data_IF_115634543055
#
_entry.id   IF_115634543055
#
_cell.length_a   1.000
_cell.length_b   1.000
_cell.length_c   1.000
_cell.angle_alpha   90.00
_cell.angle_beta   90.00
_cell.angle_gamma   90.00
#
_symmetry.space_group_name_H-M   'P 1'
#
loop_
_entity.id
_entity.type
_entity.pdbx_description
1 polymer ?
#
# COMPACT_ATOMS: atom_id res chain seq x y z
N UNK A 1 -2.98 46.75 -54.43
CA UNK A 1 -3.31 47.64 -53.56
C UNK A 1 -2.89 47.01 -52.16
N UNK A 2 -3.29 46.41 -51.76
CA UNK A 2 -2.86 45.29 -50.23
C UNK A 2 -1.32 45.23 -50.21
N UNK A 3 -0.58 45.26 -51.33
CA UNK A 3 0.34 44.98 -51.06
C UNK A 3 1.36 46.57 -50.81
N UNK A 4 1.05 47.57 -51.20
CA UNK A 4 1.64 48.85 -50.58
C UNK A 4 0.99 49.35 -49.06
N UNK A 5 -0.11 48.28 -48.38
CA UNK A 5 -0.36 48.55 -47.10
C UNK A 5 0.92 47.73 -46.07
N UNK A 6 0.91 46.27 -46.81
CA UNK A 6 1.99 45.73 -46.04
C UNK A 6 3.64 46.41 -46.40
N UNK A 7 3.87 47.16 -47.33
CA UNK A 7 5.28 48.42 -47.48
C UNK A 7 4.98 48.73 -46.62
N UNK A 8 4.14 49.60 -46.37
CA UNK A 8 3.84 50.84 -45.52
C UNK A 8 4.00 50.59 -43.83
N UNK A 9 3.93 49.15 -43.74
CA UNK A 9 4.07 48.44 -42.36
C UNK A 9 5.17 48.08 -42.37
N UNK A 10 6.02 48.09 -43.18
CA UNK A 10 7.16 47.95 -42.90
C UNK A 10 8.50 49.02 -43.33
N UNK A 11 7.41 50.38 -43.04
CA UNK A 11 8.13 51.65 -43.35
C UNK A 11 8.88 51.48 -44.85
N UNK A 12 8.55 51.15 -45.92
CA UNK A 12 8.76 50.99 -47.01
C UNK A 12 8.47 52.35 -47.87
N UNK A 13 7.22 52.78 -47.58
CA UNK A 13 6.63 53.61 -48.44
C UNK A 13 5.91 54.73 -47.44
N UNK A 14 5.71 55.90 -48.11
CA UNK A 14 5.14 57.21 -47.56
C UNK A 14 3.73 56.96 -47.14
N UNK A 15 3.44 57.44 -45.90
CA UNK A 15 2.07 57.87 -45.03
C UNK A 15 0.97 58.29 -46.33
N UNK A 16 1.49 59.29 -47.02
CA UNK A 16 0.34 60.15 -48.20
C UNK A 16 0.34 58.79 -49.37
N UNK A 17 1.00 57.97 -49.58
CA UNK A 17 0.18 57.09 -50.35
C UNK A 17 -0.82 56.05 -50.20
N UNK A 18 -0.76 55.78 -48.91
CA UNK A 18 -1.58 54.57 -48.37
C UNK A 18 -3.38 55.15 -47.48
N UNK A 19 -3.02 56.79 -46.92
CA UNK A 19 -3.97 57.32 -47.01
C UNK A 19 -5.33 57.52 -47.74
N UNK A 20 -4.78 57.34 -48.73
CA UNK A 20 -6.12 57.72 -49.74
C UNK A 20 -6.69 55.79 -49.66
N UNK A 21 -5.97 55.11 -49.61
CA UNK A 21 -6.26 53.26 -49.36
C UNK A 21 -7.03 52.65 -48.05
N UNK A 22 -6.88 53.62 -47.22
CA UNK A 22 -7.56 53.60 -45.71
C UNK A 22 -8.84 54.01 -45.55
N UNK A 23 -9.24 54.73 -46.35
CA UNK A 23 -10.33 55.37 -46.59
C UNK A 23 -11.42 54.73 -47.12
N UNK A 24 -10.94 53.48 -47.49
CA UNK A 24 -12.02 52.56 -48.30
C UNK A 24 -11.71 51.33 -46.82
N UNK A 25 -13.26 50.90 -46.40
CA UNK A 25 -13.67 50.26 -45.11
C UNK A 25 -12.93 48.60 -45.62
N UNK A 26 -12.37 48.30 -46.50
CA UNK A 26 -11.98 46.56 -46.56
C UNK A 26 -10.78 46.83 -46.57
N UNK A 27 -9.74 47.80 -46.77
CA UNK A 27 -8.65 47.85 -46.90
C UNK A 27 -8.02 48.67 -45.83
N UNK A 28 -8.84 49.43 -44.68
CA UNK A 28 -8.60 49.58 -43.51
C UNK A 28 -8.64 48.24 -42.22
N UNK A 29 -9.66 47.31 -42.69
CA UNK A 29 -9.49 46.22 -41.82
C UNK A 29 -8.32 45.25 -42.36
N UNK A 30 -7.65 45.23 -43.24
CA UNK A 30 -6.92 44.54 -43.82
C UNK A 30 -5.31 45.07 -43.27
N UNK A 31 -5.68 46.45 -42.72
CA UNK A 31 -4.47 47.33 -42.49
C UNK A 31 -4.29 46.90 -40.63
N UNK A 32 -5.40 46.76 -40.04
CA UNK A 32 -5.84 46.46 -38.62
C UNK A 32 -4.74 44.94 -38.36
N UNK A 33 -5.90 44.25 -39.21
CA UNK A 33 -5.18 42.75 -39.39
C UNK A 33 -3.52 42.11 -39.29
N UNK A 34 -3.09 42.92 -40.53
CA UNK A 34 -1.84 42.86 -41.11
C UNK A 34 -1.32 43.79 -39.79
N UNK A 35 -1.26 44.81 -39.14
CA UNK A 35 -0.78 44.93 -38.23
C UNK A 35 -0.88 44.25 -36.78
N UNK A 36 -2.01 43.66 -36.27
CA UNK A 36 -1.72 42.71 -35.45
C UNK A 36 -1.14 41.57 -35.36
N UNK A 37 -1.31 40.83 -36.92
CA UNK A 37 -0.12 39.75 -36.83
C UNK A 37 1.25 40.08 -36.87
N UNK A 38 1.65 41.69 -37.07
CA UNK A 38 3.07 42.04 -36.97
C UNK A 38 3.51 42.04 -35.44
N UNK A 39 2.93 42.63 -34.97
CA UNK A 39 2.63 42.92 -33.69
C UNK A 39 3.26 41.56 -32.67
N UNK A 40 2.02 40.28 -32.90
CA UNK A 40 2.14 39.11 -32.22
C UNK A 40 3.15 38.18 -32.80
N UNK A 41 3.52 38.54 -34.52
CA UNK A 41 5.13 38.04 -34.56
C UNK A 41 6.56 38.70 -33.87
N UNK A 42 5.80 39.90 -33.70
CA UNK A 42 7.41 40.68 -32.76
C UNK A 42 7.60 40.12 -31.41
N UNK A 43 6.43 39.86 -30.90
CA UNK A 43 5.79 39.45 -29.46
C UNK A 43 6.74 37.83 -29.41
N UNK A 44 6.65 37.26 -30.22
CA UNK A 44 6.97 35.85 -30.12
C UNK A 44 8.82 35.48 -30.78
N UNK A 45 9.05 36.60 -31.41
CA UNK A 45 10.48 37.14 -31.72
C UNK A 45 11.24 37.50 -30.02
N UNK A 46 10.55 38.34 -29.51
CA UNK A 46 10.81 38.59 -27.82
C UNK A 46 11.49 37.94 -27.27
N UNK A 47 10.22 36.84 -26.85
CA UNK A 47 9.75 35.98 -26.26
C UNK A 47 9.77 34.68 -26.77
N UNK A 48 10.96 34.27 -27.35
CA UNK A 48 10.59 32.77 -27.93
C UNK A 48 10.53 31.37 -26.98
N UNK A 49 9.51 30.98 -27.52
CA UNK A 49 8.91 29.77 -26.25
C UNK A 49 10.16 29.19 -26.23
N UNK A 50 10.70 28.95 -25.26
CA UNK A 50 11.83 27.92 -24.91
C UNK A 50 11.38 26.61 -24.62
N UNK A 51 12.07 26.60 -25.91
CA UNK A 51 11.89 24.49 -26.14
C UNK A 51 12.96 24.20 -25.93
N UNK A 52 14.72 25.13 -26.03
CA UNK A 52 15.27 24.18 -25.71
C UNK A 52 15.61 23.93 -23.96
N UNK A 53 14.94 24.68 -23.19
CA UNK A 53 15.38 24.10 -21.71
C UNK A 53 14.17 23.22 -21.42
N UNK A 54 12.87 23.24 -21.88
CA UNK A 54 11.87 21.91 -21.92
C UNK A 54 12.25 20.70 -22.45
N UNK A 55 13.40 20.58 -23.62
CA UNK A 55 14.27 19.49 -24.15
C UNK A 55 14.80 18.81 -23.15
N UNK A 56 16.24 19.92 -21.98
CA UNK A 56 16.58 19.31 -21.46
C UNK A 56 16.52 19.07 -20.69
N UNK A 57 14.79 19.30 -19.67
CA UNK A 57 14.48 18.48 -19.06
C UNK A 57 13.76 17.28 -18.70
N UNK A 58 13.90 16.90 -20.39
CA UNK A 58 12.98 15.40 -20.33
C UNK A 58 14.06 14.79 -20.41
N UNK A 59 15.30 14.95 -21.30
CA UNK A 59 16.34 14.13 -21.55
C UNK A 59 16.73 13.67 -20.00
N UNK A 60 17.05 14.68 -19.32
CA UNK A 60 17.48 14.63 -18.06
C UNK A 60 16.50 13.51 -17.20
N UNK A 61 15.15 13.57 -17.21
CA UNK A 61 14.40 12.88 -16.77
C UNK A 61 14.32 11.07 -17.08
N UNK A 62 14.87 11.28 -18.47
CA UNK A 62 14.93 9.98 -18.90
C UNK A 62 16.11 9.22 -18.82
N UNK A 63 17.06 10.04 -18.44
CA UNK A 63 18.43 9.40 -17.86
C UNK A 63 18.13 8.44 -16.86
N UNK A 64 17.87 9.87 -15.73
CA UNK A 64 17.42 9.29 -14.09
C UNK A 64 16.66 7.97 -13.88
N UNK A 65 15.49 8.03 -15.14
CA UNK A 65 14.89 6.84 -14.99
C UNK A 65 15.10 5.43 -15.44
N UNK A 66 16.07 5.45 -16.24
CA UNK A 66 16.60 4.61 -16.56
C UNK A 66 18.14 3.73 -15.49
N UNK A 67 18.79 4.88 -15.07
CA UNK A 67 19.74 4.55 -13.83
C UNK A 67 18.67 3.74 -12.45
N UNK A 68 18.00 4.43 -12.07
CA UNK A 68 17.16 3.87 -11.45
C UNK A 68 16.13 2.63 -11.39
N UNK A 69 15.95 2.08 -12.77
CA UNK A 69 15.43 1.59 -13.31
C UNK A 69 16.63 -0.02 -13.42
N UNK A 70 17.35 0.19 -13.68
CA UNK A 70 18.55 -0.66 -13.63
C UNK A 70 18.83 -1.04 -12.06
N UNK A 71 19.26 -0.04 -11.30
CA UNK A 71 19.35 -0.01 -9.64
C UNK A 71 18.36 -0.85 -9.18
N UNK A 72 17.03 -1.14 -9.36
CA UNK A 72 15.90 -1.70 -8.84
C UNK A 72 16.52 -3.11 -9.47
N UNK A 73 16.41 -3.05 -10.30
CA UNK A 73 16.83 -4.62 -11.15
C UNK A 73 18.01 -5.15 -10.50
N UNK A 74 18.81 -5.12 -10.56
CA UNK A 74 20.02 -5.40 -9.65
C UNK A 74 19.70 -5.50 -8.19
N UNK A 75 18.88 -4.82 -7.68
CA UNK A 75 18.97 -4.88 -6.06
C UNK A 75 17.76 -6.61 -6.24
N UNK A 76 16.02 -6.62 -7.59
CA UNK A 76 15.80 -7.39 -6.97
C UNK A 76 16.28 -8.85 -7.54
N UNK A 77 17.71 -8.98 -7.87
CA UNK A 77 18.92 -9.55 -8.38
C UNK A 77 19.98 -10.02 -7.07
N UNK A 78 19.99 -9.68 -6.50
CA UNK A 78 20.58 -10.16 -5.18
C UNK A 78 19.95 -10.27 -4.16
N UNK A 79 18.76 -9.83 -3.88
CA UNK A 79 17.62 -9.85 -2.67
C UNK A 79 17.51 -11.19 -3.31
N UNK A 80 17.38 -11.13 -4.29
CA UNK A 80 16.54 -12.86 -4.59
C UNK A 80 17.26 -14.14 -5.16
N UNK A 81 18.70 -13.90 -5.05
CA UNK A 81 19.67 -15.05 -5.04
C UNK A 81 20.02 -14.99 -3.79
N UNK A 82 19.64 -13.91 -2.91
CA UNK A 82 20.01 -14.16 -0.79
C UNK A 82 18.90 -15.10 -0.29
N UNK A 83 17.66 -14.60 -1.09
CA UNK A 83 16.38 -14.97 -0.48
C UNK A 83 16.35 -16.83 -1.16
N UNK A 84 16.89 -17.45 -2.37
CA UNK A 84 16.51 -18.48 -2.92
C UNK A 84 17.70 -19.47 -2.54
N UNK A 85 19.05 -18.64 -1.25
CA UNK A 85 19.65 -19.38 -0.45
C UNK A 85 19.06 -19.76 0.52
N UNK A 86 18.66 -18.83 1.11
CA UNK A 86 18.22 -18.59 2.38
C UNK A 86 16.80 -19.74 2.32
N UNK A 87 15.90 -19.86 1.66
CA UNK A 87 14.81 -20.80 1.05
C UNK A 87 15.09 -22.35 1.00
N UNK A 88 16.55 -22.40 -0.10
CA UNK A 88 16.90 -23.68 -0.26
C UNK A 88 17.67 -24.84 1.26
N UNK A 89 18.20 -23.59 1.98
CA UNK A 89 18.75 -24.38 3.13
C UNK A 89 17.36 -24.32 4.29
N UNK A 90 16.38 -23.64 4.16
CA UNK A 90 15.27 -23.68 4.85
C UNK A 90 14.61 -24.82 4.60
N UNK A 91 14.14 -25.54 3.45
CA UNK A 91 13.85 -26.56 2.42
C UNK A 91 14.45 -27.76 2.56
N UNK A 92 16.11 -27.72 2.37
CA UNK A 92 16.98 -28.69 3.08
C UNK A 92 16.88 -28.83 5.01
N UNK A 93 16.62 -28.09 5.73
CA UNK A 93 16.08 -28.30 6.70
C UNK A 93 14.62 -28.85 7.54
N UNK A 94 14.01 -28.90 6.75
CA UNK A 94 12.47 -29.34 6.49
C UNK A 94 12.26 -30.54 5.88
N UNK A 95 13.26 -30.98 4.84
CA UNK A 95 13.29 -32.30 4.52
C UNK A 95 14.29 -32.98 5.76
N UNK A 96 15.16 -32.59 6.18
CA UNK A 96 16.36 -33.59 7.34
C UNK A 96 15.31 -33.61 9.06
N UNK A 97 14.05 -32.53 9.06
CA UNK A 97 12.98 -32.78 9.96
C UNK A 97 12.17 -33.95 9.84
N UNK A 98 11.79 -33.72 8.69
CA UNK A 98 10.42 -34.85 7.87
C UNK A 98 11.19 -36.71 7.74
N UNK A 99 12.51 -36.76 7.14
CA UNK A 99 13.26 -37.59 7.84
C UNK A 99 13.39 -38.78 9.13
N UNK A 100 13.79 -37.55 10.25
CA UNK A 100 13.95 -37.83 11.75
C UNK A 100 12.36 -38.54 11.93
N UNK A 101 11.37 -37.35 11.77
CA UNK A 101 10.00 -37.93 11.80
C UNK A 101 9.48 -39.18 11.15
N UNK A 102 10.11 -39.75 10.29
CA UNK A 102 9.57 -40.83 9.61
C UNK A 102 10.55 -42.01 10.36
N UNK A 103 11.53 -42.01 11.12
CA UNK A 103 12.03 -43.12 12.39
C UNK A 103 11.49 -43.23 13.25
N UNK A 104 10.98 -42.76 13.94
CA UNK A 104 9.90 -42.62 15.12
C UNK A 104 8.86 -42.72 14.44
N UNK A 105 8.51 -44.37 13.86
CA UNK A 105 7.63 -45.36 14.00
C UNK A 105 6.70 -44.87 15.37
N UNK A 106 5.45 -44.17 15.61
CA UNK A 106 4.75 -43.89 16.29
C UNK A 106 3.93 -44.72 16.64
N UNK A 107 3.41 -44.80 18.01
CA UNK A 107 1.66 -45.98 17.55
C UNK A 107 0.76 -45.87 17.37
N UNK A 108 0.09 -46.15 16.78
CA UNK A 108 -1.52 -46.29 16.39
C UNK A 108 -2.13 -45.49 17.51
N UNK A 109 -2.48 -44.14 16.80
CA UNK A 109 -2.72 -43.31 18.20
C UNK A 109 -2.26 -41.33 17.96
N UNK A 110 -1.54 -41.40 17.22
CA UNK A 110 -1.15 -39.89 17.26
C UNK A 110 -1.72 -39.40 15.91
N UNK A 111 -2.82 -38.34 16.21
CA UNK A 111 -3.74 -37.89 14.94
C UNK A 111 -2.78 -36.65 14.32
N UNK A 112 -2.77 -36.75 13.68
CA UNK A 112 -2.60 -35.93 12.49
C UNK A 112 -2.30 -34.46 13.02
N UNK A 113 -1.26 -33.54 13.41
CA UNK A 113 -0.85 -32.61 13.29
C UNK A 113 -1.67 -31.32 12.94
N UNK A 114 -2.95 -31.55 13.62
CA UNK A 114 -3.67 -29.84 13.13
C UNK A 114 -2.68 -28.89 13.09
N UNK A 115 -2.15 -27.91 12.36
CA UNK A 115 -1.98 -26.67 12.10
C UNK A 115 -3.09 -26.06 12.95
N UNK A 116 -2.94 -25.53 14.42
CA UNK A 116 -3.97 -24.77 15.47
C UNK A 116 -4.03 -23.17 14.81
N UNK A 117 -4.69 -22.73 14.06
CA UNK A 117 -4.74 -21.55 14.06
C UNK A 117 -4.46 -20.89 15.09
N UNK A 118 -3.80 -20.07 14.69
CA UNK A 118 -3.63 -18.60 16.23
C UNK A 118 -4.17 -17.87 16.20
N UNK A 119 -5.20 -17.10 17.36
CA UNK A 119 -6.43 -16.28 17.34
C UNK A 119 -6.54 -15.64 18.59
N UNK A 120 -6.30 -13.88 18.32
CA UNK A 120 -6.02 -13.45 19.53
C UNK A 120 -7.14 -12.53 19.85
N UNK A 121 -7.30 -12.56 21.04
CA UNK A 121 -8.38 -11.97 21.74
C UNK A 121 -7.63 -10.85 22.63
N UNK A 122 -8.38 -9.88 22.88
CA UNK A 122 -7.66 -8.43 23.47
C UNK A 122 -8.39 -8.28 24.79
N UNK A 123 -8.73 -7.60 26.18
CA UNK A 123 -9.49 -7.93 27.08
C UNK A 123 -8.76 -6.96 28.00
N UNK A 124 -9.60 -6.42 28.61
CA UNK A 124 -9.21 -5.32 29.26
C UNK A 124 -10.27 -5.64 31.05
N UNK A 125 -9.87 -5.95 32.28
CA UNK A 125 -9.98 -6.86 33.10
C UNK A 125 -9.97 -5.48 34.33
N UNK A 126 -10.50 -5.92 35.46
CA UNK A 126 -9.80 -5.85 36.73
C UNK A 126 -8.65 -6.83 37.52
N UNK A 127 -8.21 -6.58 37.85
CA UNK A 127 -6.46 -7.97 38.48
C UNK A 127 -7.56 -8.18 39.77
N UNK A 128 -8.12 -7.59 40.12
CA UNK A 128 -9.38 -8.93 41.42
C UNK A 128 -10.11 -10.02 40.41
N UNK A 129 -10.80 -9.79 39.24
CA UNK A 129 -11.59 -10.62 38.48
C UNK A 129 -10.93 -11.63 37.06
N UNK A 130 -9.16 -11.34 37.09
CA UNK A 130 -8.82 -11.76 36.77
C UNK A 130 -8.63 -13.20 36.49
N UNK A 131 -8.56 -14.07 37.69
CA UNK A 131 -8.45 -15.02 37.90
C UNK A 131 -9.67 -15.65 37.95
N UNK A 132 -11.37 -15.48 38.48
CA UNK A 132 -12.06 -15.69 38.34
C UNK A 132 -12.78 -16.23 36.28
N UNK A 133 -12.11 -15.01 35.63
CA UNK A 133 -12.20 -15.10 34.33
C UNK A 133 -11.70 -16.77 33.98
N UNK A 134 -10.18 -16.30 34.23
CA UNK A 134 -8.96 -17.49 34.01
C UNK A 134 -9.69 -18.91 34.03
N UNK A 135 -10.73 -19.01 35.37
CA UNK A 135 -10.64 -20.53 36.11
C UNK A 135 -11.90 -20.59 35.28
N UNK A 136 -12.84 -19.61 34.85
CA UNK A 136 -14.46 -19.87 34.14
C UNK A 136 -14.16 -20.73 33.05
N UNK A 137 -13.06 -19.79 31.83
CA UNK A 137 -11.95 -20.68 30.67
C UNK A 137 -11.81 -21.39 30.98
N UNK A 138 -11.04 -22.38 31.91
CA UNK A 138 -10.57 -23.45 31.74
C UNK A 138 -11.60 -24.64 32.01
N UNK A 139 -12.70 -24.11 32.15
CA UNK A 139 -14.15 -25.38 32.34
C UNK A 139 -14.27 -25.54 30.81
N UNK A 140 -13.99 -24.56 29.75
CA UNK A 140 -14.43 -25.19 28.34
C UNK A 140 -13.29 -25.31 27.57
N UNK A 141 -11.75 -25.14 27.88
CA UNK A 141 -10.90 -24.57 26.99
C UNK A 141 -9.37 -25.05 28.18
N UNK A 142 -8.64 -25.63 27.26
CA UNK A 142 -7.50 -26.06 28.31
C UNK A 142 -6.32 -24.68 27.84
N UNK A 143 -5.86 -24.80 28.98
CA UNK A 143 -4.76 -23.82 29.15
C UNK A 143 -3.38 -24.26 28.84
N UNK A 144 -2.38 -23.89 27.63
CA UNK A 144 -1.37 -24.57 27.22
C UNK A 144 -0.29 -23.82 27.94
N UNK A 145 -0.38 -22.32 27.90
CA UNK A 145 0.43 -21.44 28.34
C UNK A 145 -0.18 -20.04 29.09
N UNK A 146 1.05 -19.85 29.90
CA UNK A 146 0.95 -18.65 31.05
C UNK A 146 1.79 -17.41 30.93
N UNK A 147 1.84 -16.13 30.95
CA UNK A 147 2.76 -15.27 30.96
C UNK A 147 2.14 -14.34 31.34
N UNK A 148 2.12 -14.28 32.83
CA UNK A 148 1.62 -13.19 34.00
C UNK A 148 2.53 -12.05 34.08
N UNK A 149 3.71 -11.84 33.35
CA UNK A 149 4.61 -10.41 33.31
C UNK A 149 3.92 -9.65 32.72
N UNK A 150 3.50 -10.18 31.03
CA UNK A 150 2.76 -9.38 29.66
C UNK A 150 1.53 -9.67 29.87
N UNK A 151 0.68 -10.29 31.30
CA UNK A 151 -0.69 -10.83 31.41
C UNK A 151 -1.17 -12.01 29.74
N UNK A 152 -1.05 -12.86 29.33
CA UNK A 152 -0.77 -13.37 28.48
C UNK A 152 -1.13 -14.76 28.51
N UNK A 153 -2.05 -15.25 28.37
CA UNK A 153 -2.90 -16.97 28.49
C UNK A 153 -3.10 -17.07 26.87
N UNK A 154 -2.49 -18.50 26.93
CA UNK A 154 -3.11 -18.79 25.44
C UNK A 154 -3.72 -20.53 26.10
N UNK A 155 -5.00 -20.37 25.04
CA UNK A 155 -6.31 -21.58 25.20
C UNK A 155 -5.89 -22.62 23.98
N UNK A 156 -6.04 -23.77 24.44
CA UNK A 156 -6.46 -24.62 23.31
C UNK A 156 -8.07 -25.01 23.45
N UNK A 157 -8.71 -24.48 22.65
CA UNK A 157 -10.28 -24.48 22.65
C UNK A 157 -10.46 -25.12 20.89
N UNK A 158 -11.65 -26.31 21.65
CA UNK A 158 -12.29 -27.40 20.02
C UNK A 158 -13.40 -26.31 19.49
N UNK A 159 -13.48 -26.49 18.46
CA UNK A 159 -14.20 -25.66 17.25
C UNK A 159 -15.85 -25.45 18.01
N UNK A 160 -16.41 -26.81 18.49
CA UNK A 160 -17.74 -26.82 18.91
C UNK A 160 -17.70 -26.05 20.26
N UNK A 161 -16.48 -25.42 21.02
CA UNK A 161 -16.69 -25.04 22.67
C UNK A 161 -16.32 -23.60 22.27
N UNK A 162 -15.85 -22.84 20.57
CA UNK A 162 -15.05 -21.50 21.20
C UNK A 162 -17.09 -20.79 20.95
N UNK A 163 -17.75 -21.31 20.55
CA UNK A 163 -18.85 -19.85 21.06
C UNK A 163 -19.13 -19.84 22.44
N UNK A 164 -19.08 -20.54 23.54
CA UNK A 164 -19.29 -20.74 24.56
C UNK A 164 -18.17 -19.88 25.15
N UNK A 165 -17.04 -20.70 24.63
CA UNK A 165 -15.73 -19.83 25.33
C UNK A 165 -15.69 -18.28 25.00
N UNK A 166 -15.88 -17.54 23.81
CA UNK A 166 -16.28 -16.62 23.76
C UNK A 166 -17.27 -15.51 24.29
N UNK A 167 -18.75 -16.31 24.46
CA UNK A 167 -19.56 -15.70 25.42
C UNK A 167 -19.18 -15.69 26.94
N UNK A 168 -18.56 -16.99 27.25
CA UNK A 168 -17.86 -16.34 28.49
C UNK A 168 -17.37 -15.10 28.86
N UNK A 169 -16.60 -15.01 28.03
CA UNK A 169 -15.52 -13.76 28.33
C UNK A 169 -16.15 -12.11 28.03
N UNK A 170 -17.70 -12.48 26.66
CA UNK A 170 -18.45 -11.21 26.29
C UNK A 170 -19.22 -10.52 27.53
N UNK A 171 -19.32 -11.88 28.29
CA UNK A 171 -20.57 -11.72 29.50
C UNK A 171 -20.05 -11.47 30.90
N UNK A 172 -18.96 -11.62 30.51
CA UNK A 172 -18.01 -11.49 32.37
C UNK A 172 -18.34 -9.75 31.98
N UNK A 173 -18.85 -9.71 33.99
CA UNK A 173 -19.10 -8.40 33.90
C UNK A 173 -17.89 -6.84 33.86
N UNK A 174 -17.05 -7.22 34.38
CA UNK A 174 -16.08 -6.65 34.54
C UNK A 174 -14.56 -6.79 32.94
N UNK A 175 -15.37 -7.54 32.19
CA UNK A 175 -14.84 -7.65 31.08
C UNK A 175 -14.43 -6.55 30.10
N UNK A 176 -14.29 -5.96 29.47
CA UNK A 176 -14.14 -4.97 28.56
C UNK A 176 -13.24 -5.75 27.27
N UNK A 177 -14.04 -6.15 26.05
CA UNK A 177 -13.60 -6.28 24.84
C UNK A 177 -12.88 -5.50 23.95
N UNK A 178 -11.57 -5.69 23.77
CA UNK A 178 -10.89 -4.12 23.04
C UNK A 178 -10.70 -4.71 21.38
N UNK A 179 -10.49 -6.30 21.53
CA UNK A 179 -10.34 -6.88 20.14
C UNK A 179 -10.88 -8.68 20.13
N UNK A 180 -11.15 -8.43 19.35
CA UNK A 180 -11.74 -10.38 18.82
C UNK A 180 -11.69 -10.80 17.64
N UNK A 181 -10.31 -10.96 17.43
CA UNK A 181 -9.66 -11.96 15.71
C UNK A 181 -10.90 -12.74 15.06
N UNK A 182 -11.67 -13.76 16.41
CA UNK A 182 -12.93 -14.85 16.29
C UNK A 182 -14.33 -14.00 15.82
N UNK A 183 -14.05 -12.86 16.07
CA UNK A 183 -15.95 -12.50 16.17
C UNK A 183 -16.47 -12.46 14.40
N UNK A 184 -16.01 -12.49 13.56
CA UNK A 184 -16.43 -12.61 12.10
C UNK A 184 -15.78 -13.73 11.65
N UNK A 185 -15.17 -14.88 11.95
CA UNK A 185 -14.78 -16.05 10.93
C UNK A 185 -15.57 -17.10 11.16
N UNK A 186 -15.45 -17.59 10.33
CA UNK A 186 -16.17 -19.09 10.37
C UNK A 186 -15.52 -19.93 10.61
N UNK A 187 -15.83 -20.28 12.24
CA UNK A 187 -15.75 -21.52 12.84
C UNK A 187 -15.77 -22.77 12.56
N UNK A 188 -14.89 -23.60 11.83
CA UNK A 188 -14.97 -25.02 11.96
C UNK A 188 -14.72 -26.12 13.43
N UNK A 189 -16.42 -26.70 13.52
CA UNK A 189 -16.58 -27.48 14.54
C UNK A 189 -15.79 -28.09 14.41
N UNK A 190 -14.89 -28.72 13.50
CA UNK A 190 -14.09 -30.15 13.99
C UNK A 190 -12.29 -29.88 13.82
N UNK A 191 -11.88 -28.59 13.97
CA UNK A 191 -11.30 -28.24 14.21
C UNK A 191 -10.54 -27.34 15.75
N UNK A 192 -9.36 -27.71 15.82
CA UNK A 192 -9.43 -27.06 17.15
C UNK A 192 -8.16 -25.79 16.89
N UNK A 193 -8.62 -24.63 18.05
CA UNK A 193 -8.38 -23.31 17.63
C UNK A 193 -7.14 -22.85 18.80
N UNK A 194 -6.20 -22.19 19.28
CA UNK A 194 -5.03 -21.44 20.14
C UNK A 194 -5.91 -20.19 19.82
N UNK A 195 -6.12 -19.72 21.00
CA UNK A 195 -6.71 -18.56 21.38
C UNK A 195 -5.79 -18.16 22.44
N UNK A 196 -5.12 -17.23 21.98
CA UNK A 196 -3.99 -15.95 22.71
C UNK A 196 -5.02 -15.14 23.85
N UNK A 197 -5.11 -14.83 24.57
CA UNK A 197 -6.13 -14.08 25.58
C UNK A 197 -4.78 -13.09 26.04
N UNK A 198 -4.65 -11.63 25.74
CA UNK A 198 -3.72 -10.46 26.13
C UNK A 198 -4.72 -9.94 27.52
N UNK A 199 -4.25 -9.52 28.02
CA UNK A 199 -4.97 -8.84 29.21
C UNK A 199 -4.53 -7.68 29.47
N UNK A 200 -4.98 -6.62 29.65
CA UNK A 200 -4.47 -5.27 29.84
C UNK A 200 -5.98 -5.28 31.27
N UNK A 201 -4.85 -4.59 32.56
CA UNK A 201 -5.38 -4.73 33.93
C UNK A 201 -6.01 -2.92 33.92
N UNK A 202 -6.68 -2.79 34.23
CA UNK A 202 -7.83 -1.45 34.17
C UNK A 202 -7.36 -0.86 35.92
#
# INVERSE_FOLDING_TARGET
MKEKINEYLDNRVKKEEVEELLLDKEYAFYYEDLKKMKEGLRELRVNPPDFVSKLRIVERKQMVFRYSFAFVMVLVLVFGVWFSMKFALYKELASKQTEITKQFKAPPGMGIMQISTEETIKVEISKSDLNNLINSLQKIATLKSKDEKNGTYVFEVQGKNISEFLNSIENFHSAKILENSLKDKAIDTNLTYQVTLTILIK
#
